data_IF_337424901336
#
_entry.id   IF_337424901336
#
_cell.length_a   1.000
_cell.length_b   1.000
_cell.length_c   1.000
_cell.angle_alpha   90.00
_cell.angle_beta   90.00
_cell.angle_gamma   90.00
#
_symmetry.space_group_name_H-M   'P 1'
#
loop_
_entity.id
_entity.type
_entity.pdbx_description
1 polymer ?
#
# COMPACT_ATOMS: atom_id res chain seq x y z
N UNK A 1 -30.29 34.65 52.92
CA UNK A 1 -29.40 34.84 51.44
C UNK A 1 -29.02 33.38 50.83
N UNK A 2 -29.99 32.98 50.22
CA UNK A 2 -30.20 31.52 49.27
C UNK A 2 -29.35 31.95 47.90
N UNK A 3 -28.25 31.78 47.70
CA UNK A 3 -27.91 31.60 46.22
C UNK A 3 -27.79 30.65 45.52
N UNK A 4 -28.86 30.36 44.84
CA UNK A 4 -29.38 29.08 43.70
C UNK A 4 -28.42 29.44 42.85
N UNK A 5 -27.10 28.14 42.60
CA UNK A 5 -26.76 28.05 41.26
C UNK A 5 -27.40 27.26 40.54
N UNK A 6 -27.78 28.12 39.30
CA UNK A 6 -28.30 27.60 38.30
C UNK A 6 -27.15 26.75 37.36
N UNK A 7 -27.56 25.18 37.62
CA UNK A 7 -26.65 24.19 36.66
C UNK A 7 -27.04 24.43 35.43
N UNK A 8 -26.05 25.14 34.12
CA UNK A 8 -26.06 25.36 32.76
C UNK A 8 -25.99 23.92 32.90
N UNK A 9 -26.90 23.14 31.92
CA UNK A 9 -27.24 21.45 31.35
C UNK A 9 -26.14 21.59 30.32
N UNK A 10 -25.48 20.62 30.30
CA UNK A 10 -24.75 20.62 28.78
C UNK A 10 -25.43 19.95 28.10
N UNK A 11 -26.44 20.37 26.79
CA UNK A 11 -27.02 20.08 25.83
C UNK A 11 -25.89 19.04 24.85
N UNK A 12 -25.84 18.09 25.05
CA UNK A 12 -24.99 17.07 24.51
C UNK A 12 -26.51 16.84 22.80
N UNK A 13 -25.72 16.88 21.89
CA UNK A 13 -26.40 16.67 20.81
C UNK A 13 -27.19 15.69 20.41
N UNK A 14 -28.20 15.38 20.73
CA UNK A 14 -28.93 13.90 20.25
C UNK A 14 -28.83 13.08 18.96
N UNK A 15 -28.23 12.67 19.14
CA UNK A 15 -27.92 11.81 17.96
C UNK A 15 -28.15 11.59 16.58
N UNK A 16 -27.83 12.48 15.46
CA UNK A 16 -28.97 12.58 14.28
C UNK A 16 -28.59 11.07 13.65
N UNK A 17 -29.62 10.94 13.06
CA UNK A 17 -29.63 9.25 12.22
C UNK A 17 -28.32 9.22 11.41
N UNK A 18 -27.70 8.26 11.50
CA UNK A 18 -26.95 7.88 10.84
C UNK A 18 -27.31 6.99 9.52
N UNK A 19 -26.74 7.67 8.37
CA UNK A 19 -27.03 7.47 6.94
C UNK A 19 -26.93 6.38 6.66
N UNK A 20 -27.55 5.46 5.82
CA UNK A 20 -26.79 4.66 5.00
C UNK A 20 -26.42 4.31 3.75
N UNK A 21 -25.83 3.82 2.99
CA UNK A 21 -24.94 3.35 1.70
C UNK A 21 -25.88 3.79 0.62
N UNK A 22 -27.35 3.67 0.84
CA UNK A 22 -27.91 3.44 -0.07
C UNK A 22 -29.01 4.94 0.16
N UNK A 23 -29.03 5.67 1.06
CA UNK A 23 -29.42 6.51 1.32
C UNK A 23 -28.57 7.74 0.71
N UNK A 24 -27.49 7.60 1.14
CA UNK A 24 -26.16 8.14 0.04
C UNK A 24 -26.33 8.35 -1.52
N UNK A 25 -26.64 6.75 -1.80
CA UNK A 25 -26.25 6.73 -3.28
C UNK A 25 -27.62 7.71 -4.14
N UNK A 26 -28.85 7.33 -3.64
CA UNK A 26 -30.08 8.00 -3.60
C UNK A 26 -30.10 9.63 -3.73
N UNK A 27 -29.33 10.15 -2.54
CA UNK A 27 -29.24 11.90 -2.10
C UNK A 27 -28.03 12.23 -3.64
N UNK A 28 -27.05 11.34 -3.76
CA UNK A 28 -26.35 11.37 -5.15
C UNK A 28 -26.67 10.91 -6.97
N UNK A 29 -28.25 10.33 -6.67
CA UNK A 29 -28.22 10.15 -8.15
C UNK A 29 -27.88 9.12 -8.72
N UNK A 30 -27.01 7.97 -7.97
CA UNK A 30 -26.14 6.55 -8.26
C UNK A 30 -27.04 5.67 -8.20
N UNK A 31 -26.78 5.00 -8.69
CA UNK A 31 -26.93 3.12 -8.67
C UNK A 31 -26.82 2.72 -7.24
N UNK A 32 -28.29 2.22 -6.28
CA UNK A 32 -27.87 1.75 -4.58
C UNK A 32 -26.50 0.56 -4.74
N UNK A 33 -26.26 0.50 -4.19
CA UNK A 33 -24.41 -0.58 -3.86
C UNK A 33 -25.61 -1.62 -3.21
N UNK A 34 -24.44 -2.47 -4.40
CA UNK A 34 -24.97 -4.12 -3.34
C UNK A 34 -24.80 -4.68 -1.94
N UNK A 35 -25.51 -5.50 -1.61
CA UNK A 35 -25.11 -5.99 -0.05
C UNK A 35 -23.86 -5.83 0.23
N UNK A 36 -22.76 -6.44 -0.86
CA UNK A 36 -21.54 -6.74 -0.87
C UNK A 36 -20.85 -5.03 -0.43
N UNK A 37 -21.15 -4.38 -1.41
CA UNK A 37 -20.63 -2.98 -1.90
C UNK A 37 -21.24 -2.26 -0.62
N UNK A 38 -22.23 -2.42 0.33
CA UNK A 38 -22.73 -1.71 1.59
C UNK A 38 -21.88 -2.13 2.50
N UNK A 39 -21.34 -3.65 2.71
CA UNK A 39 -20.79 -3.85 3.52
C UNK A 39 -19.53 -3.18 3.93
N UNK A 40 -19.04 -3.01 3.06
CA UNK A 40 -17.52 -2.90 2.94
C UNK A 40 -17.61 -0.97 3.28
N UNK A 41 -19.00 -0.65 2.70
CA UNK A 41 -19.27 1.27 2.61
C UNK A 41 -19.46 1.74 3.79
N UNK A 42 -20.69 1.26 5.08
CA UNK A 42 -20.55 1.22 6.04
C UNK A 42 -20.00 -0.08 7.15
N UNK A 43 -18.85 -0.77 7.25
CA UNK A 43 -18.07 -1.32 7.69
C UNK A 43 -17.41 -0.13 8.94
N UNK A 44 -17.28 -0.61 10.01
CA UNK A 44 -16.86 0.36 10.85
C UNK A 44 -15.69 1.29 10.83
N UNK A 45 -15.88 2.06 11.57
CA UNK A 45 -14.16 2.90 11.48
C UNK A 45 -12.81 2.36 11.96
N UNK A 46 -13.01 1.33 11.91
CA UNK A 46 -11.35 0.06 12.09
C UNK A 46 -11.18 0.05 10.90
N UNK A 47 -9.43 -1.17 11.09
CA UNK A 47 -9.14 -1.55 9.46
C UNK A 47 -9.77 -2.86 8.95
N UNK A 48 -9.55 -2.69 7.72
CA UNK A 48 -10.87 -3.10 7.26
C UNK A 48 -9.57 -3.31 5.54
N UNK A 49 -10.03 -4.85 5.38
CA UNK A 49 -9.52 -5.81 4.51
C UNK A 49 -10.62 -5.80 3.22
N UNK A 50 -10.54 -5.43 2.11
CA UNK A 50 -11.63 -5.94 0.68
C UNK A 50 -11.08 -6.62 0.14
N UNK A 51 -11.07 -7.50 -0.21
CA UNK A 51 -10.61 -8.49 -1.17
C UNK A 51 -12.11 -8.76 -2.47
N UNK A 52 -11.22 -7.97 -3.41
CA UNK A 52 -11.86 -7.39 -4.65
C UNK A 52 -11.96 -7.74 -5.84
N UNK A 53 -12.34 -8.73 -6.73
CA UNK A 53 -12.13 -9.29 -7.76
C UNK A 53 -12.14 -8.20 -8.90
N UNK A 54 -11.83 -9.13 -9.90
CA UNK A 54 -11.98 -8.19 -11.29
C UNK A 54 -13.21 -7.21 -11.88
N UNK A 55 -13.39 -6.22 -11.75
CA UNK A 55 -14.79 -6.07 -12.20
C UNK A 55 -15.48 -5.46 -10.86
N UNK A 56 -15.33 -5.29 -9.74
CA UNK A 56 -16.11 -5.39 -8.40
C UNK A 56 -16.59 -4.46 -7.79
N UNK A 57 -16.10 -3.34 -8.89
CA UNK A 57 -16.25 -1.80 -8.83
C UNK A 57 -15.34 -1.27 -7.01
N UNK A 58 -13.95 -2.00 -7.35
CA UNK A 58 -12.90 -0.85 -6.00
C UNK A 58 -13.33 0.25 -6.11
N UNK A 59 -12.91 0.69 -7.20
CA UNK A 59 -12.36 2.69 -6.68
C UNK A 59 -14.16 2.87 -6.66
N UNK A 60 -14.98 2.23 -7.07
CA UNK A 60 -16.47 2.79 -7.06
C UNK A 60 -16.84 2.71 -5.38
N UNK A 61 -16.54 1.89 -4.73
CA UNK A 61 -16.72 1.37 -3.57
C UNK A 61 -16.24 2.42 -2.29
N UNK A 62 -14.77 2.60 -2.94
CA UNK A 62 -13.56 3.31 -2.13
C UNK A 62 -14.00 4.65 -2.00
N UNK A 63 -14.60 5.60 -3.16
CA UNK A 63 -15.31 6.75 -3.79
C UNK A 63 -16.72 6.58 -2.40
N UNK A 64 -17.52 5.51 -2.59
CA UNK A 64 -18.87 5.59 -1.42
C UNK A 64 -18.35 5.72 -0.09
N UNK A 65 -17.09 4.84 0.12
CA UNK A 65 -16.86 4.84 1.46
C UNK A 65 -16.22 6.14 2.29
N UNK A 66 -15.42 7.01 1.28
CA UNK A 66 -15.17 8.23 1.97
C UNK A 66 -16.16 9.10 2.09
N UNK A 67 -17.36 8.74 1.19
CA UNK A 67 -18.38 10.05 1.21
C UNK A 67 -19.33 9.30 2.61
N UNK A 68 -19.42 8.16 2.43
CA UNK A 68 -20.65 7.80 3.74
C UNK A 68 -19.61 8.20 5.62
N UNK A 69 -18.21 7.90 5.22
CA UNK A 69 -17.12 8.23 6.75
C UNK A 69 -17.88 9.76 7.04
N UNK A 70 -17.45 10.47 6.08
CA UNK A 70 -17.70 12.01 5.88
C UNK A 70 -19.01 12.27 6.38
N UNK A 71 -20.50 11.85 5.58
CA UNK A 71 -21.45 12.12 5.55
C UNK A 71 -22.27 11.88 7.23
N UNK A 72 -21.61 10.70 7.52
CA UNK A 72 -21.90 10.34 9.29
C UNK A 72 -20.82 11.25 9.80
N UNK A 73 -20.07 11.77 9.86
CA UNK A 73 -19.04 13.14 10.71
C UNK A 73 -18.16 12.22 11.31
N UNK A 74 -17.95 10.77 10.85
CA UNK A 74 -16.88 10.20 11.68
C UNK A 74 -15.11 10.65 11.04
N UNK A 75 -15.14 11.42 9.79
CA UNK A 75 -14.25 11.85 9.54
C UNK A 75 -14.51 13.43 8.51
N UNK A 76 -13.63 14.46 8.34
CA UNK A 76 -13.79 15.09 7.19
C UNK A 76 -12.84 15.90 6.36
N UNK A 77 -13.41 15.64 5.25
CA UNK A 77 -12.83 15.59 4.29
C UNK A 77 -11.12 15.70 3.78
N UNK A 78 -10.90 16.58 5.05
CA UNK A 78 -8.72 16.96 4.89
C UNK A 78 -8.57 16.01 5.50
N UNK A 79 -9.54 15.52 6.09
CA UNK A 79 -8.97 14.33 7.02
C UNK A 79 -8.56 12.96 6.49
N UNK A 80 -9.30 12.98 5.20
CA UNK A 80 -9.33 11.57 4.14
C UNK A 80 -7.49 11.53 3.46
N UNK A 81 -7.24 10.11 3.89
CA UNK A 81 -5.80 9.75 2.61
C UNK A 81 -6.00 8.78 1.79
N UNK A 82 -6.21 9.08 0.60
CA UNK A 82 -6.53 7.68 -0.30
C UNK A 82 -5.02 7.88 -1.16
N UNK A 83 -4.18 6.12 -1.06
CA UNK A 83 -3.43 5.85 -1.70
C UNK A 83 -3.64 5.08 -2.63
N UNK A 84 -3.09 4.93 -3.97
CA UNK A 84 -3.07 4.13 -4.89
C UNK A 84 -1.73 4.21 -6.07
N UNK A 85 -1.54 3.15 -6.12
CA UNK A 85 -0.51 2.97 -7.15
C UNK A 85 0.15 3.65 -8.07
N UNK A 86 -0.83 3.77 -8.99
CA UNK A 86 -0.39 5.11 -10.42
C UNK A 86 -1.26 5.83 -10.03
N UNK A 87 -0.54 7.01 -10.89
CA UNK A 87 -0.14 8.61 -11.05
C UNK A 87 -2.12 8.68 -11.54
N UNK A 88 -2.40 7.96 -12.21
CA UNK A 88 -3.65 7.87 -13.39
C UNK A 88 -5.05 7.83 -11.95
N UNK A 89 -5.09 6.65 -11.62
CA UNK A 89 -5.86 6.12 -10.31
C UNK A 89 -5.98 7.30 -9.37
N UNK A 90 -4.91 7.47 -8.80
CA UNK A 90 -4.74 8.55 -8.12
C UNK A 90 -5.71 9.77 -8.42
N UNK A 91 -5.82 9.92 -9.57
CA UNK A 91 -6.36 11.59 -10.21
C UNK A 91 -7.88 11.06 -10.43
N UNK A 92 -7.73 10.31 -10.79
CA UNK A 92 -9.38 9.35 -11.00
C UNK A 92 -10.07 9.06 -9.74
N UNK A 93 -9.73 8.70 -8.54
CA UNK A 93 -9.81 8.27 -7.59
C UNK A 93 -10.04 10.46 -7.02
N UNK A 94 -9.32 10.45 -7.11
CA UNK A 94 -9.51 12.15 -6.26
C UNK A 94 -10.31 13.20 -7.05
N UNK A 95 -10.46 12.90 -8.53
CA UNK A 95 -11.76 13.44 -8.92
C UNK A 95 -13.45 12.70 -8.67
N UNK A 96 -13.14 11.78 -8.39
CA UNK A 96 -14.52 11.08 -8.06
C UNK A 96 -15.12 11.42 -6.69
N UNK A 97 -14.12 11.66 -5.55
CA UNK A 97 -14.33 11.69 -4.39
C UNK A 97 -14.89 13.02 -4.03
N UNK A 98 -14.18 14.27 -4.88
CA UNK A 98 -14.39 15.62 -4.84
C UNK A 98 -15.74 15.96 -5.40
N UNK A 99 -15.99 15.26 -7.11
CA UNK A 99 -17.36 15.33 -7.55
C UNK A 99 -18.69 14.99 -6.49
N UNK A 100 -18.19 13.86 -5.89
CA UNK A 100 -19.30 13.57 -5.11
C UNK A 100 -19.51 14.33 -3.60
N UNK A 101 -18.54 14.64 -2.81
CA UNK A 101 -18.63 15.55 -1.97
C UNK A 101 -19.20 16.50 -2.06
N UNK A 102 -18.79 17.56 -3.05
CA UNK A 102 -19.38 18.91 -3.87
C UNK A 102 -21.58 18.32 -4.09
N UNK A 103 -21.64 16.97 -4.72
CA UNK A 103 -23.22 16.71 -4.82
C UNK A 103 -23.45 16.35 -3.23
N UNK A 104 -23.01 16.00 -2.45
CA UNK A 104 -23.67 15.82 -1.20
C UNK A 104 -23.44 17.12 -0.34
N UNK A 105 -22.60 18.27 -0.62
CA UNK A 105 -23.16 19.48 0.05
C UNK A 105 -24.09 20.17 -0.46
N UNK A 106 -24.26 20.25 -1.94
CA UNK A 106 -25.52 20.42 -2.69
C UNK A 106 -26.96 19.46 -2.33
N UNK A 107 -26.56 18.36 -1.93
CA UNK A 107 -28.03 17.35 -1.46
C UNK A 107 -28.49 18.40 -0.26
N UNK A 108 -29.43 17.65 0.33
CA UNK A 108 -30.54 18.07 1.11
C UNK A 108 -30.20 17.25 2.73
N UNK A 109 -29.32 15.94 2.04
CA UNK A 109 -28.88 15.08 3.27
C UNK A 109 -28.53 15.39 4.51
N UNK A 110 -27.55 16.44 3.92
CA UNK A 110 -26.66 16.87 5.24
C UNK A 110 -27.43 17.83 6.43
N UNK A 111 -28.36 18.48 5.89
CA UNK A 111 -29.56 19.28 6.45
C UNK A 111 -30.46 18.20 7.53
N UNK A 112 -30.17 17.16 6.48
CA UNK A 112 -31.26 16.30 7.90
C UNK A 112 -30.56 15.75 9.03
N UNK A 113 -29.30 15.07 8.79
CA UNK A 113 -28.72 14.53 9.65
C UNK A 113 -27.87 15.69 10.65
N UNK A 114 -27.44 16.77 10.30
CA UNK A 114 -26.61 17.78 10.88
C UNK A 114 -27.38 18.93 10.64
N UNK A 115 -28.33 19.39 11.70
CA UNK A 115 -29.16 20.80 11.32
C UNK A 115 -28.16 22.11 11.55
N UNK A 116 -27.01 21.60 12.24
CA UNK A 116 -26.14 22.86 12.46
C UNK A 116 -25.48 23.56 11.19
N UNK A 117 -25.04 22.74 10.28
CA UNK A 117 -25.30 22.65 8.79
C UNK A 117 -23.31 23.01 9.17
N UNK A 118 -22.54 22.63 10.13
CA UNK A 118 -21.35 22.57 10.46
C UNK A 118 -20.40 21.00 9.29
N UNK A 119 -21.18 20.19 9.32
CA UNK A 119 -20.81 19.34 8.15
C UNK A 119 -21.18 19.43 6.57
N UNK A 120 -22.06 20.18 6.20
CA UNK A 120 -21.88 20.83 4.73
C UNK A 120 -20.32 21.88 4.81
N UNK A 121 -20.33 22.51 6.23
CA UNK A 121 -19.35 23.47 5.62
C UNK A 121 -17.99 22.78 6.09
N UNK A 122 -17.77 21.71 6.29
CA UNK A 122 -16.56 21.13 6.40
C UNK A 122 -16.35 20.17 5.16
N UNK A 123 -17.99 20.11 4.20
CA UNK A 123 -17.62 19.37 2.98
C UNK A 123 -17.53 20.51 1.83
N UNK A 124 -17.81 21.34 2.00
CA UNK A 124 -17.38 22.56 1.17
C UNK A 124 -16.43 23.24 1.19
N UNK A 125 -15.54 23.23 2.26
CA UNK A 125 -14.17 23.97 2.38
C UNK A 125 -13.40 22.53 2.81
N UNK A 126 -13.56 21.59 2.89
CA UNK A 126 -12.13 20.65 2.85
C UNK A 126 -12.03 20.03 1.61
N UNK A 127 -10.75 19.22 1.79
CA UNK A 127 -10.74 18.65 0.57
C UNK A 127 -9.76 17.40 0.88
N UNK A 128 -10.18 15.97 0.07
CA UNK A 128 -9.31 14.76 0.80
C UNK A 128 -7.84 14.96 -0.12
N UNK A 129 -6.96 14.67 0.32
CA UNK A 129 -5.70 14.25 0.10
C UNK A 129 -5.50 12.81 -0.97
N UNK A 130 -5.29 13.00 -2.05
CA UNK A 130 -5.34 11.58 -2.01
C UNK A 130 -3.80 11.54 -3.41
N UNK A 131 -2.89 10.50 -3.47
CA UNK A 131 -1.72 10.60 -3.69
C UNK A 131 -1.37 9.08 -3.98
N UNK A 132 -0.18 9.07 -4.84
CA UNK A 132 0.33 8.21 -5.23
C UNK A 132 1.32 7.17 -3.77
N UNK A 133 1.86 5.86 -3.67
CA UNK A 133 2.72 5.61 -2.54
C UNK A 133 3.72 6.30 -2.91
N UNK A 134 5.05 6.43 -3.75
CA UNK A 134 5.67 7.28 -3.82
C UNK A 134 5.92 8.38 -3.35
N UNK A 135 4.25 9.31 -4.02
CA UNK A 135 4.27 10.93 -4.11
C UNK A 135 3.99 11.14 -2.50
N UNK A 136 3.15 10.07 -1.74
CA UNK A 136 3.27 9.88 -0.23
C UNK A 136 4.78 10.26 0.36
N UNK A 137 5.11 9.02 -0.04
CA UNK A 137 6.60 8.96 0.52
C UNK A 137 7.68 10.25 0.19
N UNK A 138 8.10 10.54 -1.25
CA UNK A 138 8.44 12.03 -1.29
C UNK A 138 7.83 13.12 -0.25
N UNK A 139 6.37 13.43 -0.13
CA UNK A 139 6.19 14.04 0.92
C UNK A 139 6.18 14.14 2.74
N UNK A 140 6.88 13.14 2.70
CA UNK A 140 7.07 12.76 3.95
C UNK A 140 8.46 13.29 4.20
N UNK A 141 8.85 12.96 3.24
CA UNK A 141 10.49 13.30 3.43
C UNK A 141 10.71 14.65 2.90
N UNK A 142 10.03 15.55 2.26
CA UNK A 142 10.38 16.71 2.26
C UNK A 142 9.57 17.66 3.86
N UNK A 143 8.33 17.21 4.17
CA UNK A 143 8.10 17.91 5.47
C UNK A 143 8.96 17.00 6.87
N UNK A 144 9.90 15.68 7.09
CA UNK A 144 10.17 15.64 7.65
C UNK A 144 12.03 15.10 7.75
N UNK A 145 11.95 15.18 6.51
CA UNK A 145 13.25 14.60 6.15
C UNK A 145 14.97 14.92 7.01
N UNK A 146 14.19 15.85 7.62
CA UNK A 146 15.77 16.74 8.61
C UNK A 146 15.71 15.66 9.76
N UNK A 147 14.70 15.12 10.12
CA UNK A 147 15.17 14.04 10.90
C UNK A 147 15.88 13.08 11.11
N UNK A 148 16.28 12.80 9.77
CA UNK A 148 17.12 11.67 9.55
C UNK A 148 18.24 12.90 9.05
N UNK A 149 19.79 11.82 9.08
CA UNK A 149 21.09 12.08 8.62
C UNK A 149 20.65 12.50 7.39
N UNK A 150 19.79 13.07 6.38
CA UNK A 150 19.82 13.17 5.39
C UNK A 150 19.97 14.73 5.12
N UNK A 151 20.64 15.06 3.92
CA UNK A 151 20.96 16.90 3.28
C UNK A 151 19.58 17.06 2.95
N UNK A 152 18.94 18.16 3.81
CA UNK A 152 18.02 19.30 3.09
C UNK A 152 17.68 19.84 2.20
N UNK A 153 16.63 19.31 1.40
CA UNK A 153 16.51 19.89 -0.36
C UNK A 153 17.07 18.89 -0.85
N UNK A 154 17.42 17.53 -0.57
CA UNK A 154 17.77 16.82 -1.75
C UNK A 154 17.21 16.40 -3.33
N UNK A 155 18.44 16.30 -3.96
CA UNK A 155 17.88 16.43 -5.77
C UNK A 155 17.21 15.05 -5.57
N UNK A 156 16.03 14.64 -6.10
CA UNK A 156 15.57 13.77 -6.52
C UNK A 156 16.18 13.75 -8.49
N UNK A 157 17.26 12.19 -8.22
CA UNK A 157 17.55 11.58 -9.85
C UNK A 157 16.83 11.03 -9.94
N UNK A 158 16.70 11.73 -11.34
CA UNK A 158 15.65 10.38 -12.45
C UNK A 158 16.69 9.32 -12.71
N UNK A 159 16.23 8.13 -12.93
CA UNK A 159 16.51 7.21 -13.70
C UNK A 159 18.13 7.36 -15.00
N UNK A 160 18.09 8.36 -15.61
CA UNK A 160 19.74 8.32 -16.52
C UNK A 160 20.00 9.31 -15.36
N UNK A 161 19.93 10.14 -14.16
CA UNK A 161 20.93 11.23 -13.59
C UNK A 161 21.40 9.57 -12.78
N UNK A 162 20.75 8.73 -11.84
CA UNK A 162 21.23 7.93 -11.15
C UNK A 162 22.26 6.95 -12.19
N UNK A 163 21.89 6.47 -13.41
CA UNK A 163 22.72 5.60 -14.30
C UNK A 163 23.94 6.46 -14.44
N UNK A 164 23.98 7.41 -14.62
CA UNK A 164 24.90 8.37 -15.00
C UNK A 164 26.13 8.85 -13.65
N UNK A 165 25.51 8.57 -12.57
CA UNK A 165 26.13 8.61 -11.57
C UNK A 165 27.16 7.14 -10.99
N UNK A 166 26.49 6.12 -11.19
CA UNK A 166 26.69 4.67 -11.15
C UNK A 166 27.13 4.61 -12.08
N UNK A 167 27.44 4.64 -13.74
CA UNK A 167 28.35 4.63 -14.46
C UNK A 167 29.67 5.03 -14.01
N UNK A 168 29.92 6.54 -13.70
CA UNK A 168 30.90 7.15 -13.21
C UNK A 168 31.61 6.77 -11.80
N UNK A 169 31.21 5.67 -11.04
CA UNK A 169 31.82 4.79 -9.90
C UNK A 169 32.16 3.67 -10.40
N UNK A 170 31.47 3.02 -11.76
CA UNK A 170 32.15 1.59 -11.96
C UNK A 170 33.04 2.26 -13.12
N UNK A 171 33.62 3.10 -13.98
CA UNK A 171 34.20 3.25 -15.09
C UNK A 171 35.34 4.03 -13.89
N UNK A 172 35.46 4.48 -13.24
CA UNK A 172 36.49 4.93 -12.05
C UNK A 172 37.28 3.90 -11.07
N UNK A 173 36.08 2.67 -10.68
CA UNK A 173 36.92 1.91 -9.86
C UNK A 173 38.10 1.19 -10.22
N UNK A 174 39.30 1.05 -9.19
CA UNK A 174 40.25 0.88 -9.22
C UNK A 174 40.76 -0.50 -8.75
N UNK A 175 39.94 -1.40 -8.35
CA UNK A 175 39.89 -2.34 -7.94
C UNK A 175 39.38 -4.07 -8.42
N UNK A 176 40.38 -4.50 -8.50
CA UNK A 176 39.84 -5.30 -9.53
C UNK A 176 38.39 -6.35 -9.18
N UNK A 177 37.43 -6.45 -10.38
CA UNK A 177 36.31 -7.03 -10.45
C UNK A 177 36.31 -8.09 -11.36
N UNK A 178 36.20 -9.55 -10.83
CA UNK A 178 36.54 -10.82 -11.91
C UNK A 178 34.84 -11.20 -12.38
N UNK A 179 35.19 -10.56 -13.70
CA UNK A 179 34.02 -10.38 -14.21
C UNK A 179 34.86 -10.31 -16.07
N UNK A 180 34.20 -11.26 -16.89
CA UNK A 180 34.00 -10.55 -18.29
C UNK A 180 32.75 -9.54 -18.68
N UNK A 181 32.12 -9.04 -17.87
CA UNK A 181 31.36 -7.82 -18.05
C UNK A 181 31.55 -6.30 -18.35
N UNK A 182 31.00 -5.85 -19.70
CA UNK A 182 31.39 -4.52 -19.77
C UNK A 182 31.15 -3.03 -18.80
N UNK A 183 31.65 -2.35 -18.46
CA UNK A 183 31.74 -1.63 -17.38
C UNK A 183 29.85 -0.79 -17.46
N UNK A 184 29.06 -0.67 -18.75
CA UNK A 184 27.84 -0.67 -18.83
C UNK A 184 26.76 -1.60 -18.18
N UNK A 185 27.13 -2.78 -18.40
CA UNK A 185 26.07 -3.80 -17.87
C UNK A 185 27.05 -4.36 -16.24
N UNK A 186 27.75 -4.40 -15.68
CA UNK A 186 28.02 -3.88 -14.41
C UNK A 186 26.85 -2.66 -13.97
N UNK A 187 27.21 -1.19 -14.67
CA UNK A 187 26.61 -0.42 -13.92
C UNK A 187 25.11 -0.73 -13.69
N UNK A 188 24.35 -1.23 -14.89
CA UNK A 188 23.14 -1.93 -14.31
C UNK A 188 22.95 -3.11 -13.14
N UNK A 189 23.96 -3.82 -13.34
CA UNK A 189 23.70 -4.57 -11.75
C UNK A 189 24.09 -3.91 -10.42
N UNK A 190 24.95 -2.95 -10.58
CA UNK A 190 25.06 -1.97 -9.18
C UNK A 190 23.51 -1.60 -8.84
N UNK A 191 22.65 -0.94 -9.99
CA UNK A 191 21.74 -0.05 -9.66
C UNK A 191 20.14 -0.98 -9.27
N UNK A 192 20.53 -2.41 -10.26
CA UNK A 192 18.91 -3.07 -10.27
C UNK A 192 19.61 -3.49 -8.13
N UNK A 193 20.68 -4.01 -8.04
CA UNK A 193 21.39 -4.73 -6.80
C UNK A 193 20.62 -3.04 -5.75
N UNK A 194 21.07 -2.30 -5.45
CA UNK A 194 20.77 -1.25 -5.07
C UNK A 194 19.29 -0.60 -4.69
N UNK A 195 18.63 -0.92 -6.20
CA UNK A 195 17.39 -0.45 -5.94
C UNK A 195 16.54 -2.06 -5.01
N UNK A 196 17.00 -3.36 -5.60
CA UNK A 196 16.56 -4.29 -4.70
C UNK A 196 17.17 -4.39 -3.02
N UNK A 197 17.70 -3.77 -2.82
CA UNK A 197 18.18 -3.48 -1.35
C UNK A 197 17.45 -2.92 -1.03
N UNK A 198 17.09 -1.50 -1.34
CA UNK A 198 15.97 -0.45 -0.93
C UNK A 198 15.02 -0.83 -0.78
N UNK A 199 14.15 -1.13 -1.71
CA UNK A 199 12.95 -2.21 -1.81
C UNK A 199 12.23 -3.20 -0.86
N UNK A 200 13.85 -3.83 -0.37
CA UNK A 200 13.39 -4.61 0.64
C UNK A 200 14.13 -4.33 2.21
N UNK A 201 14.71 -3.17 1.89
CA UNK A 201 15.16 -2.65 3.49
C UNK A 201 16.17 -3.47 4.02
N UNK A 202 16.94 -4.26 3.24
CA UNK A 202 18.37 -4.75 3.47
C UNK A 202 19.56 -4.44 3.50
N UNK A 203 20.19 -3.86 4.09
CA UNK A 203 21.55 -3.57 3.95
C UNK A 203 22.29 -4.45 3.33
N UNK A 204 23.74 -3.75 2.66
CA UNK A 204 24.57 -4.75 2.39
C UNK A 204 25.44 -5.98 3.02
N UNK A 205 25.51 -5.36 4.30
CA UNK A 205 25.97 -6.30 5.39
C UNK A 205 25.40 -7.58 5.54
N UNK A 206 23.73 -7.41 5.87
CA UNK A 206 22.98 -8.95 5.89
C UNK A 206 22.96 -9.35 4.62
N UNK A 207 22.92 -8.66 3.25
CA UNK A 207 23.55 -9.48 2.33
C UNK A 207 24.53 -9.92 1.92
N UNK A 208 25.78 -9.55 2.48
CA UNK A 208 26.64 -10.11 2.47
C UNK A 208 27.01 -11.75 3.63
N UNK A 209 26.47 -11.36 4.76
CA UNK A 209 26.33 -12.29 5.78
C UNK A 209 25.18 -13.38 5.32
N UNK A 210 24.14 -12.98 4.92
CA UNK A 210 23.90 -14.55 3.84
C UNK A 210 24.17 -14.95 3.04
N UNK A 211 24.75 -14.35 2.00
CA UNK A 211 25.45 -14.66 0.81
C UNK A 211 26.89 -15.84 1.41
N UNK A 212 27.57 -15.32 1.88
CA UNK A 212 29.01 -16.03 2.52
C UNK A 212 28.22 -17.20 3.43
N UNK A 213 27.51 -17.00 4.30
CA UNK A 213 26.56 -18.77 4.67
C UNK A 213 25.70 -19.32 3.82
N UNK A 214 25.36 -18.76 2.65
CA UNK A 214 24.52 -19.51 1.54
C UNK A 214 26.01 -20.55 0.74
N UNK A 215 27.02 -19.70 0.39
CA UNK A 215 27.48 -20.44 -0.32
C UNK A 215 28.56 -21.32 0.83
N UNK A 216 28.54 -21.04 2.26
CA UNK A 216 29.26 -22.61 2.83
C UNK A 216 28.39 -23.02 2.67
N UNK A 217 27.47 -23.10 2.89
CA UNK A 217 26.24 -24.17 3.29
C UNK A 217 26.46 -25.38 1.87
N UNK A 218 26.68 -24.35 0.48
CA UNK A 218 26.56 -24.86 -0.83
C UNK A 218 28.01 -25.99 -1.08
N UNK A 219 29.40 -25.14 -0.79
CA UNK A 219 30.47 -25.77 -1.04
C UNK A 219 30.88 -26.98 0.40
N UNK A 220 30.51 -26.98 1.35
CA UNK A 220 30.43 -27.30 2.65
C UNK A 220 29.35 -28.83 2.96
N UNK A 221 28.40 -29.01 2.08
CA UNK A 221 26.98 -29.72 2.22
C UNK A 221 27.66 -31.39 2.38
N UNK A 222 27.41 -32.40 3.13
CA UNK A 222 27.88 -33.60 2.95
C UNK A 222 27.27 -34.30 1.62
N UNK A 223 27.95 -34.66 1.35
CA UNK A 223 27.65 -35.75 -0.06
C UNK A 223 26.99 -37.05 0.44
N UNK A 224 25.72 -37.31 -0.30
CA UNK A 224 25.38 -38.16 -0.01
C UNK A 224 25.71 -39.38 -0.29
N UNK A 225 25.55 -40.94 -0.31
CA UNK A 225 26.15 -42.33 -0.80
C UNK A 225 26.30 -41.79 -2.46
N UNK A 226 27.21 -42.46 -3.46
CA UNK A 226 27.30 -42.42 -4.80
C UNK A 226 27.26 -41.20 -5.39
N UNK A 227 27.25 -39.62 -4.80
CA UNK A 227 27.19 -38.69 -5.38
C UNK A 227 28.80 -38.26 -6.14
N UNK A 228 28.54 -37.57 -6.69
CA UNK A 228 30.26 -37.44 -7.36
C UNK A 228 30.73 -36.05 -6.42
N UNK A 229 32.34 -36.22 -6.56
CA UNK A 229 33.12 -35.43 -6.47
C UNK A 229 32.78 -33.84 -5.88
N UNK A 230 32.53 -33.43 -7.30
CA UNK A 230 32.50 -32.05 -7.29
C UNK A 230 30.85 -31.72 -7.62
N UNK A 231 30.16 -30.95 -6.96
CA UNK A 231 29.23 -30.18 -7.22
C UNK A 231 28.39 -30.29 -8.48
N UNK A 232 27.16 -30.40 -8.92
CA UNK A 232 26.44 -29.92 -10.27
C UNK A 232 27.00 -28.57 -10.40
N UNK A 233 26.83 -28.76 -11.79
CA UNK A 233 27.21 -27.48 -12.59
C UNK A 233 26.42 -26.23 -12.17
N UNK A 234 24.73 -26.59 -12.19
CA UNK A 234 24.18 -26.00 -11.90
C UNK A 234 24.53 -25.30 -10.71
N UNK A 235 25.02 -26.04 -10.01
CA UNK A 235 24.91 -25.10 -8.40
C UNK A 235 25.97 -24.10 -8.04
N UNK A 236 27.33 -25.05 -8.74
CA UNK A 236 28.57 -23.84 -9.19
C UNK A 236 28.04 -22.81 -9.88
N UNK A 237 27.38 -22.86 -10.85
CA UNK A 237 26.66 -21.51 -11.49
C UNK A 237 25.92 -20.33 -10.27
N UNK A 238 24.64 -21.19 -9.26
CA UNK A 238 24.37 -20.65 -8.57
C UNK A 238 25.21 -19.70 -7.52
N UNK A 239 26.28 -20.58 -7.01
CA UNK A 239 27.24 -19.95 -6.50
C UNK A 239 28.25 -18.39 -6.74
N UNK A 240 28.61 -19.27 -8.10
CA UNK A 240 29.69 -17.97 -9.03
C UNK A 240 28.30 -16.97 -9.11
N UNK A 241 27.58 -16.83 -9.39
CA UNK A 241 26.63 -15.82 -9.53
C UNK A 241 26.45 -14.92 -7.74
N UNK A 242 26.20 -15.55 -7.01
CA UNK A 242 26.14 -15.14 -5.59
C UNK A 242 27.45 -14.62 -5.15
N UNK A 243 28.96 -15.21 -5.67
CA UNK A 243 29.97 -14.33 -5.21
C UNK A 243 30.39 -13.36 -6.10
N UNK A 244 29.66 -13.01 -7.64
CA UNK A 244 29.61 -11.46 -8.25
C UNK A 244 28.48 -10.53 -7.60
N UNK A 245 27.53 -11.57 -7.31
CA UNK A 245 26.73 -10.17 -6.36
C UNK A 245 28.01 -9.78 -4.96
N UNK A 246 28.41 -10.79 -3.94
CA UNK A 246 29.21 -9.56 -3.18
C UNK A 246 30.30 -9.07 -4.04
N UNK A 247 31.08 -8.82 -4.97
CA UNK A 247 32.22 -8.20 -5.58
C UNK A 247 31.33 -6.87 -5.94
N UNK A 248 29.60 -6.48 -6.31
CA UNK A 248 29.64 -5.49 -6.45
C UNK A 248 28.96 -4.74 -5.41
N UNK A 249 28.86 -5.61 -4.37
CA UNK A 249 28.24 -4.80 -3.08
C UNK A 249 29.43 -3.29 -2.66
N UNK A 250 31.05 -3.72 -2.67
CA UNK A 250 31.90 -2.26 -2.60
C UNK A 250 31.52 -1.41 -3.85
N UNK A 251 31.06 -1.60 -4.96
CA UNK A 251 30.52 -0.39 -5.83
C UNK A 251 29.10 -0.08 -5.03
N UNK A 252 28.00 -0.55 -5.23
CA UNK A 252 26.89 -0.09 -4.62
C UNK A 252 27.21 1.21 -3.16
N UNK A 253 28.36 0.60 -1.92
CA UNK A 253 28.91 1.05 -0.94
C UNK A 253 29.07 2.21 -1.60
N UNK A 254 29.99 2.64 -2.66
CA UNK A 254 30.65 3.60 -3.21
C UNK A 254 29.33 4.69 -3.88
N UNK A 255 28.55 4.14 -4.95
CA UNK A 255 27.44 4.55 -5.62
C UNK A 255 26.56 5.50 -4.41
N UNK A 256 26.21 4.49 -3.38
CA UNK A 256 25.39 5.30 -2.34
C UNK A 256 26.48 6.47 -1.89
N UNK A 257 27.61 6.24 -1.29
CA UNK A 257 27.89 6.99 -0.95
C UNK A 257 28.06 8.36 -1.51
N UNK A 258 28.88 8.49 -3.03
CA UNK A 258 28.49 9.57 -3.79
C UNK A 258 27.36 9.91 -3.79
N UNK A 259 25.93 9.08 -3.61
CA UNK A 259 24.76 9.76 -3.89
C UNK A 259 24.20 10.77 -3.09
N UNK A 260 24.98 10.16 -1.59
CA UNK A 260 24.36 11.16 -0.28
C UNK A 260 25.60 12.30 -0.73
N UNK A 261 26.80 12.44 -1.20
CA UNK A 261 27.71 13.49 -0.90
C UNK A 261 27.54 14.73 -2.06
N UNK A 262 26.18 14.19 -2.97
CA UNK A 262 25.90 15.75 -3.81
C UNK A 262 24.94 15.68 -3.23
N UNK A 263 24.22 15.00 -2.34
CA UNK A 263 22.85 15.65 -1.36
C UNK A 263 21.69 15.12 -2.63
N UNK A 264 21.74 13.66 -2.97
CA UNK A 264 20.86 13.13 -3.73
C UNK A 264 19.94 12.44 -3.09
N UNK A 265 19.01 12.10 -3.65
CA UNK A 265 18.15 10.56 -3.19
C UNK A 265 17.62 10.37 -4.87
N UNK A 266 17.67 8.86 -5.08
CA UNK A 266 17.08 8.09 -5.85
C UNK A 266 15.53 7.78 -5.53
N UNK A 267 14.66 7.11 -6.81
CA UNK A 267 13.54 6.82 -6.37
C UNK A 267 13.02 5.13 -5.25
N UNK A 268 13.94 4.70 -5.26
CA UNK A 268 14.51 3.32 -4.47
C UNK A 268 14.57 3.63 -3.11
N UNK A 269 15.21 4.94 -2.62
CA UNK A 269 16.18 5.76 -1.81
C UNK A 269 14.67 6.07 -1.00
N UNK A 270 13.88 7.03 -1.76
CA UNK A 270 12.99 7.37 -1.25
C UNK A 270 11.48 6.74 0.01
N UNK A 271 11.39 5.37 -0.81
CA UNK A 271 10.34 3.89 -0.07
C UNK A 271 11.59 3.98 1.36
N UNK A 272 12.66 3.33 1.20
CA UNK A 272 13.15 3.48 1.90
C UNK A 272 13.68 3.98 3.31
N UNK A 273 13.67 5.04 3.00
CA UNK A 273 13.97 6.49 4.34
C UNK A 273 12.96 6.65 4.67
N UNK A 274 11.48 6.71 3.87
CA UNK A 274 10.46 7.04 4.69
C UNK A 274 9.67 6.06 5.78
N UNK A 275 10.08 4.92 5.19
CA UNK A 275 9.68 3.72 5.92
C UNK A 275 10.83 3.44 7.15
N UNK A 276 11.93 3.90 7.23
CA UNK A 276 13.07 4.27 8.13
C UNK A 276 12.57 5.27 9.08
N UNK A 277 11.99 6.45 8.51
CA UNK A 277 11.65 7.80 8.99
C UNK A 277 10.24 7.33 10.03
N UNK A 278 9.43 6.69 9.50
CA UNK A 278 8.09 6.39 10.33
C UNK A 278 8.72 5.18 11.56
N UNK A 279 9.37 4.08 11.28
CA UNK A 279 10.03 3.21 12.09
C UNK A 279 10.80 3.94 13.26
N UNK A 280 11.47 5.06 13.07
CA UNK A 280 12.31 5.64 14.04
C UNK A 280 11.64 6.90 14.79
N UNK A 281 10.81 7.62 13.72
CA UNK A 281 10.68 9.07 14.41
C UNK A 281 9.14 8.80 15.20
N UNK A 282 8.69 8.70 16.15
CA UNK A 282 7.60 8.74 17.10
C UNK A 282 6.43 9.82 16.92
N UNK A 283 7.32 10.98 16.67
CA UNK A 283 6.27 12.26 16.21
C UNK A 283 6.12 12.79 14.78
N UNK A 284 6.65 11.80 13.96
CA UNK A 284 6.18 12.08 12.63
C UNK A 284 4.95 11.21 12.66
N UNK A 285 4.92 9.75 13.33
CA UNK A 285 3.58 8.75 13.62
C UNK A 285 2.50 9.74 13.90
N UNK A 286 2.82 10.53 15.14
CA UNK A 286 1.70 10.86 15.93
C UNK A 286 1.31 12.42 14.81
N UNK A 287 2.09 13.26 14.21
CA UNK A 287 1.57 13.89 13.36
C UNK A 287 1.21 13.49 12.06
N UNK A 288 1.26 12.78 11.46
CA UNK A 288 -0.13 11.83 10.24
C UNK A 288 -0.90 11.28 10.94
N UNK A 289 -0.84 10.68 11.78
CA UNK A 289 -2.03 10.12 12.73
C UNK A 289 -2.79 10.88 13.19
N UNK A 290 -2.13 12.31 13.35
CA UNK A 290 -3.56 13.29 13.56
C UNK A 290 -3.87 13.94 12.42
N UNK A 291 -3.02 14.38 11.72
CA UNK A 291 -3.45 15.28 10.15
C UNK A 291 -4.70 14.03 10.00
N UNK A 292 -4.85 12.57 9.61
CA UNK A 292 -5.44 11.94 8.64
C UNK A 292 -6.72 10.71 9.62
N UNK A 293 -7.94 10.81 9.71
CA UNK A 293 -8.53 10.24 10.08
C UNK A 293 -9.21 9.16 9.81
N UNK A 294 -8.88 9.22 8.57
CA UNK A 294 -9.17 7.64 7.47
C UNK A 294 -7.89 7.55 6.69
N UNK A 295 -7.92 6.42 5.95
CA UNK A 295 -6.66 5.95 5.22
C UNK A 295 -7.25 5.00 4.57
N UNK A 296 -6.99 4.74 3.05
CA UNK A 296 -7.63 4.23 1.93
C UNK A 296 -6.50 3.85 1.11
N UNK A 297 -6.20 2.70 0.95
CA UNK A 297 -5.35 2.20 0.25
C UNK A 297 -5.47 0.74 -0.85
N UNK A 298 -5.43 1.02 -2.47
CA UNK A 298 -5.85 0.92 -3.59
C UNK A 298 -4.59 -0.18 -3.57
N UNK A 299 -5.01 -0.99 -4.36
CA UNK A 299 -4.20 -2.04 -5.55
C UNK A 299 -2.95 -2.62 -4.24
N UNK A 300 -3.70 -3.27 -3.00
CA UNK A 300 -2.54 -3.23 -2.38
C UNK A 300 -1.85 -5.18 -2.55
N UNK A 301 -2.13 -5.48 -3.34
CA UNK A 301 -1.30 -6.58 -3.91
C UNK A 301 -0.62 -6.06 -4.13
N UNK A 302 0.21 -4.71 -5.02
CA UNK A 302 1.14 -4.30 -5.78
C UNK A 302 2.04 -3.59 -4.83
N UNK A 303 1.50 -3.67 -3.55
CA UNK A 303 2.70 -2.73 -2.58
C UNK A 303 3.77 -3.82 -2.10
N UNK A 304 4.96 -2.88 -2.21
CA UNK A 304 6.38 -3.71 -2.08
C UNK A 304 6.63 -4.03 -0.37
N UNK A 305 7.70 -4.31 0.03
CA UNK A 305 8.31 -4.71 1.62
C UNK A 305 8.40 -3.08 2.07
N UNK A 306 9.27 -2.58 1.63
CA UNK A 306 9.58 -1.04 2.33
C UNK A 306 7.86 -0.05 2.17
N UNK A 307 6.89 -0.17 1.27
CA UNK A 307 6.30 0.51 1.37
C UNK A 307 4.84 -0.28 2.59
N UNK A 308 5.05 -1.30 2.36
CA UNK A 308 4.22 -2.02 3.64
C UNK A 308 4.20 -2.02 5.15
N UNK A 309 6.00 -1.63 5.05
CA UNK A 309 6.70 -1.46 6.73
C UNK A 309 6.33 0.65 6.89
N UNK A 310 6.48 0.87 5.65
CA UNK A 310 5.99 2.45 5.83
C UNK A 310 4.90 2.76 6.49
N UNK A 311 3.64 1.83 6.01
CA UNK A 311 2.27 1.99 5.74
C UNK A 311 1.63 1.71 7.43
N UNK A 312 2.19 0.46 7.90
CA UNK A 312 2.22 -0.79 9.41
C UNK A 312 3.27 0.85 10.03
N UNK A 313 3.80 1.54 9.83
CA UNK A 313 4.28 2.22 11.14
C UNK A 313 3.69 3.31 11.46
N UNK A 314 3.57 4.06 10.13
CA UNK A 314 2.37 5.09 10.47
C UNK A 314 0.90 4.64 10.46
N UNK A 315 0.55 3.58 10.27
CA UNK A 315 -1.36 3.52 10.36
C UNK A 315 -1.54 2.38 11.01
N UNK A 316 -0.98 1.29 11.29
CA UNK A 316 -0.99 -0.09 11.95
C UNK A 316 -0.35 0.26 13.47
N UNK A 317 0.59 0.75 13.61
CA UNK A 317 1.11 0.37 15.14
C UNK A 317 -0.11 1.68 15.86
N UNK A 318 0.13 1.10 17.66
CA UNK A 318 -0.78 2.12 18.28
C UNK A 318 -2.25 1.86 18.68
N UNK A 319 -2.91 2.88 18.47
CA UNK A 319 -4.42 3.00 18.67
C UNK A 319 -4.93 2.31 17.13
N UNK A 320 -6.21 1.25 17.17
CA UNK A 320 -6.86 1.05 15.59
C UNK A 320 -7.36 1.93 15.25
N UNK A 321 -7.32 2.68 13.66
CA UNK A 321 -7.47 3.96 13.40
C UNK A 321 -8.40 3.30 11.65
N UNK A 322 -9.44 4.25 10.83
CA UNK A 322 -9.96 3.57 10.09
C UNK A 322 -8.88 3.72 8.62
N UNK A 323 -8.42 2.05 8.29
CA UNK A 323 -7.61 2.15 7.47
C UNK A 323 -8.73 0.80 6.80
N UNK A 324 -8.24 1.09 5.39
CA UNK A 324 -10.05 0.37 4.53
C UNK A 324 -8.41 0.09 3.31
N UNK A 325 -8.12 -1.23 3.11
CA UNK A 325 -7.21 -1.64 2.09
C UNK A 325 -8.05 -2.56 1.10
N UNK A 326 -7.57 -2.55 -0.42
CA UNK A 326 -8.63 -3.04 -1.14
C UNK A 326 -7.52 -3.67 -2.19
N UNK A 327 -7.67 -5.21 -2.34
CA UNK A 327 -6.87 -5.92 -3.63
C UNK A 327 -7.61 -6.94 -4.10
N UNK A 328 -7.00 -7.62 -4.57
CA UNK A 328 -7.61 -8.96 -5.73
C UNK A 328 -5.80 -9.98 -5.24
N UNK A 329 -5.61 -10.54 -5.02
CA UNK A 329 -4.15 -11.59 -4.93
C UNK A 329 -4.42 -12.41 -6.40
N UNK A 330 -5.45 -12.25 -7.09
CA UNK A 330 -5.10 -13.04 -8.57
C UNK A 330 -4.73 -12.30 -9.48
N UNK A 331 -4.48 -10.67 -9.20
CA UNK A 331 -3.85 -9.33 -10.03
C UNK A 331 -2.63 -8.88 -9.64
N UNK A 332 -2.11 -9.90 -8.36
CA UNK A 332 -0.50 -9.54 -8.34
C UNK A 332 0.47 -9.93 -9.20
N UNK A 333 0.49 -9.07 -10.64
CA UNK A 333 1.15 -9.43 -11.09
C UNK A 333 2.46 -8.28 -11.44
N UNK A 334 3.25 -7.49 -10.16
CA UNK A 334 4.03 -6.94 -10.25
C UNK A 334 5.78 -8.01 -9.59
N UNK A 335 5.37 -8.87 -9.10
CA UNK A 335 6.18 -9.38 -8.24
C UNK A 335 7.89 -9.21 -8.71
N UNK A 336 7.79 -9.09 -10.04
CA UNK A 336 9.22 -8.29 -10.13
C UNK A 336 9.85 -7.25 -9.90
N UNK A 337 8.97 -6.75 -9.60
CA UNK A 337 9.42 -5.31 -8.07
C UNK A 337 9.29 -5.43 -7.23
N UNK A 338 9.15 -6.39 -6.46
CA UNK A 338 9.14 -6.53 -4.57
C UNK A 338 7.76 -6.89 -4.53
N UNK A 339 6.56 -6.73 -5.38
CA UNK A 339 5.22 -6.56 -5.01
C UNK A 339 5.08 -8.34 -4.44
N UNK A 340 4.28 -8.23 -3.15
CA UNK A 340 3.55 -9.83 -2.86
C UNK A 340 2.43 -9.85 -2.29
N UNK A 341 1.68 -10.87 -3.04
CA UNK A 341 0.57 -11.31 -2.65
C UNK A 341 0.00 -11.90 -1.62
N UNK A 342 1.09 -12.28 -0.67
CA UNK A 342 1.34 -12.68 0.88
C UNK A 342 0.71 -11.18 1.67
N UNK A 343 0.95 -9.95 0.70
CA UNK A 343 0.62 -8.53 1.95
C UNK A 343 -0.54 -8.74 2.17
N UNK A 344 -1.32 -8.90 1.04
CA UNK A 344 -2.92 -9.04 1.25
C UNK A 344 -3.31 -9.54 2.94
N UNK A 345 -3.55 -11.33 3.25
CA UNK A 345 -3.58 -11.70 4.08
C UNK A 345 -2.80 -11.12 5.35
N UNK A 346 -1.51 -10.58 5.10
CA UNK A 346 -0.17 -10.15 6.65
C UNK A 346 -1.51 -8.75 6.47
N UNK A 347 -2.05 -7.88 6.06
CA UNK A 347 -2.62 -6.84 6.05
C UNK A 347 -3.55 -6.97 7.27
N UNK A 348 -4.23 -7.44 7.78
CA UNK A 348 -5.07 -8.12 8.68
C UNK A 348 -4.25 -8.29 10.34
N UNK A 349 -3.03 -8.68 10.46
CA UNK A 349 -2.44 -8.62 11.72
C UNK A 349 -1.58 -7.50 11.68
N UNK A 350 -1.45 -6.78 10.35
CA UNK A 350 -0.04 -5.65 10.37
C UNK A 350 -1.55 -4.31 10.63
N UNK A 351 -2.33 -4.10 10.59
CA UNK A 351 -3.05 -2.98 10.51
C UNK A 351 -4.80 -4.07 11.80
N UNK A 352 -4.44 -4.56 13.00
CA UNK A 352 -5.02 -4.75 13.66
C UNK A 352 -6.21 -3.94 14.58
N UNK A 353 -7.47 -4.93 14.97
CA UNK A 353 -8.79 -4.05 15.22
C UNK A 353 -8.67 -4.49 16.89
N UNK A 354 -9.78 -3.18 17.44
CA UNK A 354 -9.69 -3.56 18.66
C UNK A 354 -10.84 -4.88 18.56
N UNK A 355 -10.30 -5.69 20.25
CA UNK A 355 -11.21 -7.05 20.44
C UNK A 355 -12.07 -6.92 21.25
N UNK A 356 -13.41 -6.85 20.79
CA UNK A 356 -14.59 -6.23 22.20
C UNK A 356 -14.74 -7.56 22.90
N UNK A 357 -13.89 -9.12 22.52
CA UNK A 357 -14.25 -9.98 23.15
C UNK A 357 -13.30 -10.09 24.36
N UNK A 358 -12.37 -9.09 24.12
CA UNK A 358 -11.23 -9.36 25.44
C UNK A 358 -11.03 -9.04 26.51
N UNK A 359 -11.26 -9.30 27.36
CA UNK A 359 -11.79 -8.69 28.81
C UNK A 359 -10.29 -7.51 29.56
N UNK A 360 -9.45 -7.59 28.67
CA UNK A 360 -8.52 -6.36 29.05
C UNK A 360 -7.86 -5.71 28.12
N UNK A 361 -8.92 -5.23 26.84
CA UNK A 361 -8.63 -4.50 25.43
C UNK A 361 -7.70 -5.21 24.51
N UNK A 362 -7.90 -6.43 24.21
CA UNK A 362 -7.02 -7.25 23.67
C UNK A 362 -7.04 -6.76 21.78
N UNK A 363 -5.68 -6.76 20.82
CA UNK A 363 -5.92 -6.73 19.55
C UNK A 363 -6.09 -8.00 18.99
N UNK A 364 -7.26 -7.78 18.20
CA UNK A 364 -7.02 -9.27 16.93
C UNK A 364 -7.19 -8.29 15.41
N UNK A 365 -6.99 -9.53 14.17
CA UNK A 365 -7.16 -9.20 12.79
C UNK A 365 -8.06 -8.55 12.20
N UNK A 366 -7.75 -7.75 11.61
CA UNK A 366 -9.15 -6.56 10.93
C UNK A 366 -9.93 -7.61 10.26
N UNK A 367 -11.13 -6.59 9.95
CA UNK A 367 -11.84 -7.66 9.44
C UNK A 367 -11.99 -7.80 7.66
N UNK A 368 -12.00 -9.07 7.05
CA UNK A 368 -12.47 -9.50 5.53
C UNK A 368 -13.34 -9.07 5.45
N UNK A 369 -13.69 -8.22 3.72
CA UNK A 369 -14.84 -8.40 3.47
C UNK A 369 -14.60 -8.75 1.47
N UNK A 370 -15.46 -9.35 1.07
CA UNK A 370 -15.17 -9.99 0.16
C UNK A 370 -15.96 -9.35 -1.04
N UNK A 371 -15.74 -8.68 -2.35
CA UNK A 371 -16.84 -8.12 -3.36
C UNK A 371 -16.68 -8.38 -4.29
N UNK A 372 -17.48 -9.83 -4.96
CA UNK A 372 -16.99 -10.77 -5.95
C UNK A 372 -18.13 -10.44 -7.10
N UNK A 373 -18.71 -9.92 -7.06
CA UNK A 373 -19.84 -10.02 -8.03
C UNK A 373 -19.71 -8.52 -8.75
N UNK A 374 -18.68 -8.92 -10.25
CA UNK A 374 -18.12 -8.32 -11.50
C UNK A 374 -19.66 -7.88 -12.12
N UNK A 375 -19.74 -6.39 -12.56
CA UNK A 375 -20.17 -5.36 -13.64
C UNK A 375 -19.48 -5.28 -14.35
N UNK A 376 -18.13 -5.79 -14.98
CA UNK A 376 -17.84 -5.38 -16.18
C UNK A 376 -17.93 -6.97 -17.33
N UNK A 377 -18.12 -7.80 -16.57
CA UNK A 377 -17.59 -9.02 -17.49
C UNK A 377 -19.04 -10.05 -17.45
N UNK A 378 -19.24 -10.81 -18.30
CA UNK A 378 -20.55 -11.55 -18.85
C UNK A 378 -20.59 -12.91 -17.92
N UNK A 379 -21.55 -13.73 -17.71
CA UNK A 379 -20.99 -15.16 -17.20
C UNK A 379 -20.36 -15.77 -17.86
N UNK A 380 -19.83 -15.98 -18.73
CA UNK A 380 -19.06 -17.02 -19.87
C UNK A 380 -17.49 -16.57 -19.52
N UNK A 381 -17.47 -15.35 -19.85
CA UNK A 381 -16.31 -15.06 -19.39
C UNK A 381 -15.81 -14.98 -17.89
N UNK A 382 -16.33 -15.08 -16.89
CA UNK A 382 -16.24 -15.53 -15.55
C UNK A 382 -15.71 -16.76 -15.42
N UNK A 383 -17.17 -17.75 -16.03
CA UNK A 383 -16.27 -19.16 -15.79
C UNK A 383 -15.35 -19.43 -16.79
N UNK A 384 -14.75 -19.22 -17.72
CA UNK A 384 -13.30 -19.21 -18.24
C UNK A 384 -12.47 -18.81 -16.89
N UNK A 385 -12.27 -17.72 -16.06
CA UNK A 385 -11.67 -16.76 -15.49
C UNK A 385 -11.78 -17.65 -14.27
N UNK A 386 -12.62 -18.18 -13.85
CA UNK A 386 -12.84 -19.13 -12.46
C UNK A 386 -11.73 -20.28 -13.13
N UNK A 387 -12.17 -20.75 -14.20
CA UNK A 387 -11.52 -21.65 -14.47
C UNK A 387 -9.81 -22.18 -14.24
N UNK A 388 -9.33 -20.64 -15.10
CA UNK A 388 -8.13 -20.63 -15.15
C UNK A 388 -7.35 -20.44 -13.51
N UNK A 389 -8.11 -19.57 -12.64
CA UNK A 389 -8.11 -19.44 -11.18
C UNK A 389 -7.74 -20.48 -10.04
N UNK A 390 -9.27 -21.90 -10.82
CA UNK A 390 -8.55 -22.93 -9.81
C UNK A 390 -7.89 -23.72 -9.07
N UNK A 391 -6.24 -23.43 -10.06
CA UNK A 391 -5.04 -23.97 -9.56
C UNK A 391 -4.50 -23.20 -7.70
N UNK A 392 -4.56 -21.60 -8.70
CA UNK A 392 -4.36 -20.69 -7.41
C UNK A 392 -5.49 -20.82 -6.01
N UNK A 393 -6.64 -21.10 -6.55
CA UNK A 393 -7.61 -20.86 -4.84
C UNK A 393 -7.44 -22.75 -4.08
N UNK A 394 -6.90 -23.54 -4.78
CA UNK A 394 -6.55 -24.93 -4.55
C UNK A 394 -5.14 -24.50 -3.77
N UNK A 395 -4.32 -23.93 -3.96
CA UNK A 395 -2.97 -23.59 -3.80
C UNK A 395 -3.11 -22.59 -2.12
N UNK A 396 -4.62 -22.28 -1.81
CA UNK A 396 -4.66 -21.36 -0.84
C UNK A 396 -4.02 -19.86 -1.10
N UNK A 397 -4.18 -19.02 -2.10
CA UNK A 397 -3.90 -17.94 -2.35
C UNK A 397 -4.79 -16.95 -1.71
N UNK A 398 -5.97 -17.79 -1.15
CA UNK A 398 -7.28 -16.40 -0.68
C UNK A 398 -8.22 -15.91 -1.88
N UNK A 399 -7.68 -16.77 -3.03
CA UNK A 399 -8.11 -15.98 -4.44
C UNK A 399 -10.20 -16.88 -4.65
N UNK A 400 -11.24 -16.30 -4.61
CA UNK A 400 -12.42 -16.25 -4.39
C UNK A 400 -12.99 -16.13 -5.66
N UNK A 401 -14.30 -17.26 -6.00
CA UNK A 401 -14.76 -16.83 -7.24
C UNK A 401 -15.82 -16.29 -7.77
N UNK A 402 -15.47 -15.30 -8.61
CA UNK A 402 -16.34 -14.01 -9.05
C UNK A 402 -17.35 -14.69 -9.60
N UNK A 403 -18.67 -13.33 -9.48
CA UNK A 403 -20.06 -13.85 -9.66
C UNK A 403 -20.51 -13.03 -10.78
N UNK A 404 -21.12 -12.69 -11.78
CA UNK A 404 -21.48 -11.51 -12.91
C UNK A 404 -22.97 -11.42 -12.05
N UNK A 405 -22.99 -10.17 -12.36
CA UNK A 405 -24.10 -9.12 -11.36
C UNK A 405 -25.77 -9.80 -12.19
N UNK A 406 -26.24 -9.63 -11.37
CA UNK A 406 -27.40 -10.35 -11.15
C UNK A 406 -28.39 -9.16 -13.16
N UNK A 407 -29.19 -10.22 -13.85
CA UNK A 407 -29.32 -9.72 -15.17
C UNK A 407 -28.21 -9.71 -15.97
N UNK A 408 -27.07 -10.05 -16.15
CA UNK A 408 -26.15 -9.52 -16.97
C UNK A 408 -26.62 -10.56 -18.15
N UNK A 409 -26.07 -10.12 -19.76
CA UNK A 409 -26.90 -11.05 -20.88
C UNK A 409 -25.63 -11.88 -21.04
N UNK A 410 -25.89 -12.47 -21.38
CA UNK A 410 -24.70 -13.86 -22.42
C UNK A 410 -23.58 -13.26 -23.35
N UNK A 411 -22.61 -14.05 -23.43
CA UNK A 411 -21.47 -13.62 -24.14
C UNK A 411 -21.12 -14.88 -24.99
N UNK A 412 -20.56 -14.66 -26.19
CA UNK A 412 -20.10 -15.45 -27.25
C UNK A 412 -18.47 -15.02 -27.23
N UNK A 413 -18.04 -16.51 -26.62
CA UNK A 413 -16.59 -16.77 -26.60
C UNK A 413 -15.99 -17.00 -27.81
N UNK A 414 -15.19 -16.78 -28.61
CA UNK A 414 -14.51 -17.53 -29.49
C UNK A 414 -12.86 -17.90 -29.29
N UNK A 415 -11.96 -19.00 -29.32
CA UNK A 415 -11.30 -19.35 -29.28
C UNK A 415 -10.64 -18.90 -30.76
N UNK A 416 -9.40 -17.66 -31.35
CA UNK A 416 -9.20 -17.41 -32.14
C UNK A 416 -7.58 -18.17 -32.65
#
# INVERSE_FOLDING_TARGET
MTSTSEAVADESPSPGRVVSPADIAEALGLPSPTPEQAAVIAAPPEPALVVAGAGAGKTETMAARVVWLVANGLVTPDRVLGLTFTRKAARQLAERVRARLRRLAGSGLLDDVDPTGQRRLAVASGEPTVLTYHAYAGRLLAEHGLRLPVQPGARILSETAAWQLAHRVVSSWDADLDTDKVPTTVTEHVLALAGELGEHLVTATRLREYTAWFCDVVETAPRAKRQPAKPPKDLLDVVAAQRFRLQLLPLVEAYEHRKRAEGAVDFADQMSLAARLAETQPDVVAAERGRYGAVLLDEYQDTGHAQRVLLRALFGGGEPMPVTAVGDPAQAIYGWRGASAANLPRFTTDFPRRDGGAEMGGLGPAREYGMLTSFRNPPEVLTLANAVAEPLRASGLGVRELRARPGAGPADVRVA
#
